data_IF_664440587475
#
_entry.id   IF_664440587475
#
_cell.length_a   1.000
_cell.length_b   1.000
_cell.length_c   1.000
_cell.angle_alpha   90.00
_cell.angle_beta   90.00
_cell.angle_gamma   90.00
#
_symmetry.space_group_name_H-M   'P 1'
#
loop_
_entity.id
_entity.type
_entity.pdbx_description
1 polymer ?
#
# COMPACT_ATOMS: atom_id res chain seq x y z
N UNK A 1 -11.94 -7.22 -20.81
CA UNK A 1 -10.34 -6.53 -20.25
C UNK A 1 -10.53 -5.90 -19.22
N UNK A 2 -10.05 -6.88 -18.06
CA UNK A 2 -9.50 -6.05 -16.47
C UNK A 2 -8.61 -4.80 -16.91
N UNK A 3 -9.48 -3.94 -16.66
CA UNK A 3 -8.80 -2.19 -17.00
C UNK A 3 -7.76 -2.24 -16.05
N UNK A 4 -6.33 -2.26 -16.27
CA UNK A 4 -5.28 -1.82 -15.65
C UNK A 4 -5.00 -0.23 -15.17
N UNK A 5 -6.16 0.57 -15.88
CA UNK A 5 -6.36 2.12 -15.39
C UNK A 5 -6.75 1.44 -13.91
N UNK A 6 -7.81 0.70 -13.36
CA UNK A 6 -8.24 1.03 -12.54
C UNK A 6 -7.62 0.51 -11.22
N UNK A 7 -6.47 -0.07 -11.30
CA UNK A 7 -5.85 -0.24 -10.46
C UNK A 7 -4.99 0.75 -10.39
N UNK A 8 -4.72 1.56 -11.41
CA UNK A 8 -3.65 2.93 -11.63
C UNK A 8 -4.55 3.72 -10.89
N UNK A 9 -5.72 4.07 -10.87
CA UNK A 9 -6.83 4.84 -10.17
C UNK A 9 -6.49 4.93 -8.33
N UNK A 10 -6.57 3.50 -8.57
CA UNK A 10 -7.08 2.81 -7.17
C UNK A 10 -5.62 3.41 -6.00
N UNK A 11 -4.41 3.20 -6.85
CA UNK A 11 -3.34 3.19 -6.47
C UNK A 11 -3.08 4.98 -6.11
N UNK A 12 -3.72 5.86 -6.73
CA UNK A 12 -3.56 7.03 -6.52
C UNK A 12 -5.01 7.94 -4.93
N UNK A 13 -5.85 6.55 -5.37
CA UNK A 13 -6.67 6.98 -4.50
C UNK A 13 -6.31 6.63 -2.45
N UNK A 14 -5.24 5.35 -2.53
CA UNK A 14 -4.60 5.05 -1.55
C UNK A 14 -3.87 6.10 -1.47
N UNK A 15 -2.78 6.83 -1.85
CA UNK A 15 -2.01 8.07 -1.48
C UNK A 15 -2.81 8.99 -1.05
N UNK A 16 -4.18 9.53 -1.82
CA UNK A 16 -4.62 10.62 -0.90
C UNK A 16 -5.08 10.04 0.60
N UNK A 17 -5.71 8.63 0.69
CA UNK A 17 -5.88 8.41 1.57
C UNK A 17 -4.81 8.17 2.67
N UNK A 18 -4.13 7.75 2.50
CA UNK A 18 -2.96 7.96 3.63
C UNK A 18 -2.37 8.90 3.81
N UNK A 19 -3.06 10.39 3.58
CA UNK A 19 -2.74 11.57 3.64
C UNK A 19 -3.40 11.65 5.30
N UNK A 20 -4.04 11.19 6.03
CA UNK A 20 -4.83 10.94 7.31
C UNK A 20 -4.33 9.88 8.18
N UNK A 21 -3.65 10.38 8.99
CA UNK A 21 -3.35 9.46 9.93
C UNK A 21 -3.92 8.19 10.33
N UNK A 22 -3.94 7.07 10.18
CA UNK A 22 -5.08 5.51 10.97
C UNK A 22 -5.79 6.16 11.85
N UNK A 23 -5.09 6.81 12.97
CA UNK A 23 -5.35 7.41 14.54
C UNK A 23 -6.20 8.37 14.70
N UNK A 24 -6.52 9.26 13.42
CA UNK A 24 -7.25 10.18 13.47
C UNK A 24 -8.21 10.76 12.40
N UNK A 25 -8.60 9.44 11.69
CA UNK A 25 -9.40 8.67 10.83
C UNK A 25 -10.68 8.46 11.62
N UNK A 26 -11.83 8.71 11.51
CA UNK A 26 -13.16 8.13 11.52
C UNK A 26 -13.16 7.09 11.44
N UNK A 27 -13.95 6.03 11.31
CA UNK A 27 -15.05 4.99 10.76
C UNK A 27 -14.65 4.43 9.58
N UNK A 28 -15.60 5.34 9.04
CA UNK A 28 -16.11 5.23 7.68
C UNK A 28 -15.07 5.31 6.80
N UNK A 29 -14.09 6.42 7.14
CA UNK A 29 -12.59 6.83 6.58
C UNK A 29 -11.93 5.52 6.55
N UNK A 30 -11.92 4.83 7.65
CA UNK A 30 -10.65 3.25 7.78
C UNK A 30 -11.29 2.29 6.76
N UNK A 31 -12.82 2.00 6.81
CA UNK A 31 -13.55 1.80 5.93
C UNK A 31 -13.16 1.66 4.36
N UNK A 32 -13.48 3.18 4.19
CA UNK A 32 -13.16 2.90 2.80
C UNK A 32 -11.57 2.53 2.10
N UNK A 33 -10.51 3.19 3.31
CA UNK A 33 -8.96 2.93 3.20
C UNK A 33 -8.74 1.29 2.51
N UNK A 34 -9.41 0.11 3.97
CA UNK A 34 -9.20 -1.03 3.89
C UNK A 34 -10.26 -1.24 2.22
N UNK A 35 -11.04 -0.80 2.42
CA UNK A 35 -11.76 -1.67 0.86
C UNK A 35 -10.60 -1.73 -0.16
N UNK A 36 -9.79 0.19 -0.52
CA UNK A 36 -9.45 0.24 -1.80
C UNK A 36 -7.97 -0.75 -1.50
N UNK A 37 -7.31 -1.00 -0.21
CA UNK A 37 -6.32 -2.19 -0.20
C UNK A 37 -6.89 -3.20 -0.29
N UNK A 38 -7.84 -3.94 -0.22
CA UNK A 38 -8.52 -4.45 -0.31
C UNK A 38 -8.08 -4.89 -2.28
N UNK A 39 -9.01 -4.13 -2.41
CA UNK A 39 -9.26 -3.96 -3.78
C UNK A 39 -7.43 -4.39 -4.68
N UNK A 40 -6.75 -3.35 -4.33
CA UNK A 40 -5.39 -3.83 -4.90
C UNK A 40 -4.53 -5.00 -4.47
N UNK A 41 -4.92 -5.58 -3.20
CA UNK A 41 -4.44 -6.38 -2.96
C UNK A 41 -5.17 -7.92 -3.99
N UNK A 42 -5.97 -7.70 -4.63
CA UNK A 42 -6.50 -9.06 -5.26
C UNK A 42 -6.67 -8.60 -6.94
N UNK A 43 -6.01 -7.41 -7.13
CA UNK A 43 -6.49 -7.05 -9.09
C UNK A 43 -4.99 -6.12 -9.10
N UNK A 44 -4.24 -6.15 -8.43
CA UNK A 44 -3.06 -5.43 -8.85
C UNK A 44 -1.63 -6.88 -9.04
N UNK A 45 -1.49 -7.44 -10.18
CA UNK A 45 -0.33 -8.27 -10.55
C UNK A 45 0.85 -7.64 -9.87
N UNK A 46 1.08 -8.18 -8.76
CA UNK A 46 1.90 -7.88 -7.83
C UNK A 46 3.51 -7.66 -8.06
N UNK A 47 4.52 -6.96 -8.50
CA UNK A 47 6.17 -7.22 -8.68
C UNK A 47 6.52 -6.50 -7.35
N UNK A 48 6.46 -7.86 -6.33
CA UNK A 48 7.52 -7.69 -5.12
C UNK A 48 8.60 -7.54 -5.23
N UNK A 49 9.15 -6.75 -4.62
CA UNK A 49 10.36 -6.45 -4.61
C UNK A 49 11.01 -5.91 -3.11
N UNK A 50 12.52 -6.36 -3.33
CA UNK A 50 13.13 -6.40 -1.96
C UNK A 50 13.96 -5.23 -1.45
N UNK A 51 13.79 -4.41 -0.53
CA UNK A 51 14.16 -3.09 -0.48
C UNK A 51 15.11 -2.41 1.21
N UNK A 52 16.07 -2.42 1.02
CA UNK A 52 16.70 -1.97 2.59
C UNK A 52 16.82 0.08 3.10
N UNK A 53 15.68 0.31 3.07
CA UNK A 53 15.50 1.74 3.74
C UNK A 53 16.14 1.78 5.51
N UNK A 54 16.88 3.39 5.04
CA UNK A 54 17.40 3.59 6.42
C UNK A 54 16.40 4.07 7.08
N UNK A 55 16.32 3.46 8.50
CA UNK A 55 14.99 4.16 9.65
C UNK A 55 15.74 4.95 10.27
N UNK A 56 17.34 4.75 10.83
CA UNK A 56 17.72 5.82 11.80
C UNK A 56 19.42 5.93 10.83
N UNK A 57 20.28 6.64 11.35
CA UNK A 57 21.68 6.80 11.15
C UNK A 57 22.61 5.42 11.28
N UNK A 58 21.84 4.48 12.00
CA UNK A 58 22.40 3.48 12.32
C UNK A 58 21.66 2.18 12.13
N UNK A 59 20.34 2.36 11.43
CA UNK A 59 19.58 1.30 11.09
C UNK A 59 18.98 1.23 9.73
N UNK A 60 19.27 0.22 9.24
CA UNK A 60 18.18 -0.04 8.07
C UNK A 60 16.82 -1.11 8.50
N UNK A 61 15.90 -1.13 8.05
CA UNK A 61 15.24 -1.96 7.83
C UNK A 61 14.64 -2.77 6.59
N UNK A 62 14.34 -4.18 6.43
CA UNK A 62 14.84 -4.74 4.86
C UNK A 62 12.90 -4.33 4.68
N UNK A 63 12.32 -4.22 4.01
CA UNK A 63 11.02 -4.00 3.45
C UNK A 63 10.31 -4.79 2.38
N UNK A 64 9.13 -5.15 2.18
CA UNK A 64 9.34 -5.91 0.69
C UNK A 64 7.86 -4.74 0.54
N UNK A 65 7.85 -4.58 -0.73
CA UNK A 65 6.94 -3.65 -1.08
C UNK A 65 6.24 -4.22 -2.86
N UNK A 66 5.12 -4.08 -3.19
CA UNK A 66 4.77 -3.93 -4.88
C UNK A 66 5.45 -2.66 -5.35
N UNK A 67 6.19 -2.76 -6.32
CA UNK A 67 6.62 -1.47 -7.33
C UNK A 67 5.46 -1.09 -7.78
N UNK A 68 4.66 -1.45 -8.39
CA UNK A 68 3.40 -1.81 -9.06
C UNK A 68 1.87 -0.26 -8.28
N UNK A 69 1.50 -1.01 -7.16
CA UNK A 69 0.45 -0.49 -6.11
C UNK A 69 1.39 -0.16 -4.57
N UNK A 70 2.58 -0.08 -4.53
CA UNK A 70 3.24 0.55 -2.97
C UNK A 70 2.37 -0.15 -2.12
N UNK A 71 1.99 -1.43 -2.23
CA UNK A 71 1.38 -2.38 -0.83
C UNK A 71 2.52 -2.91 -0.02
N UNK A 72 3.02 -2.80 1.07
CA UNK A 72 3.93 -3.18 1.87
C UNK A 72 3.20 -4.58 2.19
N UNK A 73 4.44 -5.79 1.99
CA UNK A 73 4.04 -7.01 2.23
C UNK A 73 5.00 -7.57 3.77
N UNK A 74 4.50 -7.56 4.80
CA UNK A 74 5.46 -8.07 5.60
C UNK A 74 5.56 -9.55 5.45
N UNK A 75 6.75 -10.00 5.39
CA UNK A 75 6.57 -11.60 5.70
C UNK A 75 6.78 -11.51 7.69
N UNK A 76 5.59 -11.87 7.66
CA UNK A 76 5.22 -12.42 9.06
C UNK A 76 6.27 -14.14 9.42
N UNK A 77 7.67 -13.93 9.99
CA UNK A 77 7.87 -14.85 10.67
C UNK A 77 7.59 -15.15 11.84
#
# INVERSE_FOLDING_TARGET
MENEEDVDIMVRVKSYLDAIPEKAQKDSYRVISRLVETYLIVNCKHNIVEDSIDVDVEKSKTIHYCENCLLTFDCKT
#
